data_IF_231057744131
#
_entry.id   IF_231057744131
#
_cell.length_a   1.000
_cell.length_b   1.000
_cell.length_c   1.000
_cell.angle_alpha   90.00
_cell.angle_beta   90.00
_cell.angle_gamma   90.00
#
_symmetry.space_group_name_H-M   'P 1'
#
loop_
_entity.id
_entity.type
_entity.pdbx_description
1 polymer ?
#
# COMPACT_ATOMS: atom_id res chain seq x y z
N UNK A 1 1.89 4.73 -29.17
CA UNK A 1 3.41 4.95 -28.58
C UNK A 1 4.41 5.13 -29.67
N UNK A 2 4.48 4.69 -30.61
CA UNK A 2 5.42 4.41 -31.98
C UNK A 2 4.85 5.74 -32.73
N UNK A 3 3.94 6.77 -32.88
CA UNK A 3 3.31 8.18 -33.41
C UNK A 3 4.11 8.80 -32.18
N UNK A 4 4.30 9.09 -31.11
CA UNK A 4 4.33 9.74 -29.97
C UNK A 4 5.69 9.87 -30.00
N UNK A 5 6.08 8.54 -30.14
CA UNK A 5 8.14 8.72 -30.34
C UNK A 5 8.76 9.70 -31.00
N UNK A 6 7.93 9.28 -32.58
CA UNK A 6 8.05 10.20 -33.86
C UNK A 6 7.61 11.63 -33.93
N UNK A 7 6.46 11.79 -33.30
CA UNK A 7 6.20 13.74 -33.22
C UNK A 7 6.53 14.23 -31.97
N UNK A 8 6.99 13.52 -31.14
CA UNK A 8 7.57 14.04 -29.62
C UNK A 8 9.02 14.35 -29.11
N UNK A 9 9.57 12.57 -29.75
CA UNK A 9 11.01 12.46 -29.75
C UNK A 9 11.79 13.44 -28.90
N UNK A 10 12.21 14.98 -29.26
CA UNK A 10 12.78 16.01 -28.89
C UNK A 10 12.53 16.52 -27.66
N UNK A 11 10.76 16.07 -27.08
CA UNK A 11 10.72 16.86 -25.63
C UNK A 11 10.37 15.75 -24.98
N UNK A 12 10.81 14.63 -25.17
CA UNK A 12 10.67 13.24 -24.15
C UNK A 12 12.33 13.09 -23.10
N UNK A 13 12.24 13.97 -22.22
CA UNK A 13 12.83 13.43 -21.44
C UNK A 13 12.62 12.16 -20.59
N UNK A 14 11.52 12.14 -19.59
CA UNK A 14 11.21 10.86 -19.03
C UNK A 14 10.23 9.99 -19.83
N UNK A 15 10.65 8.88 -19.87
CA UNK A 15 9.82 7.86 -20.17
C UNK A 15 9.68 7.03 -18.71
N UNK A 16 7.89 6.95 -18.62
CA UNK A 16 7.47 5.32 -17.79
C UNK A 16 7.36 4.30 -18.86
N UNK A 17 7.83 3.16 -18.54
CA UNK A 17 7.84 2.28 -19.53
C UNK A 17 7.43 0.75 -18.54
N UNK A 18 6.46 -0.05 -19.44
CA UNK A 18 5.75 -1.09 -18.66
C UNK A 18 4.60 -1.45 -18.90
N UNK A 19 4.19 -2.23 -17.90
CA UNK A 19 2.78 -3.01 -18.26
C UNK A 19 1.25 -1.99 -17.81
N UNK A 20 0.54 -2.93 -16.84
CA UNK A 20 -1.07 -2.21 -16.74
C UNK A 20 -0.79 -1.00 -15.35
N UNK A 21 0.39 -0.92 -14.87
CA UNK A 21 0.88 -0.54 -13.56
C UNK A 21 1.31 1.00 -14.04
N UNK A 22 1.90 0.75 -15.30
CA UNK A 22 2.48 1.86 -15.87
C UNK A 22 1.32 2.63 -16.49
N UNK A 23 0.64 2.01 -17.43
CA UNK A 23 -0.46 2.64 -18.29
C UNK A 23 -1.37 3.46 -16.79
N UNK A 24 -1.68 2.78 -15.95
CA UNK A 24 -2.72 3.43 -15.34
C UNK A 24 -2.66 4.75 -14.28
N UNK A 25 -1.00 4.86 -14.46
CA UNK A 25 -0.63 6.48 -13.75
C UNK A 25 -1.11 7.50 -14.81
N UNK A 26 -1.07 7.37 -16.45
CA UNK A 26 -2.16 8.46 -17.32
C UNK A 26 -3.40 8.54 -16.54
N UNK A 27 -4.34 7.10 -16.53
CA UNK A 27 -5.63 7.30 -15.74
C UNK A 27 -6.09 7.57 -14.78
N UNK A 28 -5.08 7.27 -13.81
CA UNK A 28 -5.52 7.47 -12.32
C UNK A 28 -5.03 8.73 -11.12
N UNK A 29 -3.40 7.95 -11.95
CA UNK A 29 -2.26 9.22 -11.20
C UNK A 29 -1.97 10.61 -12.45
N UNK A 30 -2.95 10.69 -13.06
CA UNK A 30 -2.57 11.90 -13.86
C UNK A 30 -2.09 13.40 -13.83
N UNK A 31 -2.96 13.48 -12.64
CA UNK A 31 -3.12 14.77 -11.78
C UNK A 31 -1.85 14.60 -11.55
N UNK A 32 -1.56 14.09 -9.84
CA UNK A 32 0.13 14.18 -9.44
C UNK A 32 1.20 14.58 -10.29
N UNK A 33 1.35 13.09 -11.32
CA UNK A 33 2.22 13.12 -12.36
C UNK A 33 2.55 14.28 -12.83
N UNK A 34 1.48 14.67 -13.82
CA UNK A 34 1.71 15.86 -14.31
C UNK A 34 1.68 17.12 -13.06
N UNK A 35 1.34 17.50 -12.74
CA UNK A 35 2.29 18.41 -11.23
C UNK A 35 3.68 18.31 -11.16
N UNK A 36 4.10 17.01 -10.99
CA UNK A 36 5.46 16.68 -10.53
C UNK A 36 6.83 17.01 -12.02
N UNK A 37 5.94 16.34 -13.06
CA UNK A 37 6.66 15.74 -14.07
C UNK A 37 6.28 16.79 -15.54
N UNK A 38 5.35 17.30 -15.91
CA UNK A 38 4.78 18.21 -16.97
C UNK A 38 5.93 18.72 -17.42
N UNK A 39 6.49 20.02 -16.51
CA UNK A 39 7.80 21.09 -17.06
C UNK A 39 8.87 19.94 -17.83
N UNK A 40 9.02 18.87 -17.34
CA UNK A 40 10.17 18.03 -17.66
C UNK A 40 10.28 17.30 -19.22
N UNK A 41 8.95 16.96 -18.96
CA UNK A 41 8.48 16.45 -20.83
C UNK A 41 8.38 14.83 -20.37
N UNK A 42 7.58 14.37 -19.67
CA UNK A 42 7.29 12.84 -19.24
C UNK A 42 6.20 12.35 -20.56
N UNK A 43 6.20 11.09 -20.65
CA UNK A 43 5.69 10.45 -21.48
C UNK A 43 5.29 8.86 -20.80
N UNK A 44 4.27 8.25 -21.28
CA UNK A 44 3.78 6.99 -20.69
C UNK A 44 3.97 6.19 -21.99
N UNK A 45 4.24 4.70 -21.82
CA UNK A 45 4.84 3.72 -22.74
C UNK A 45 3.71 2.44 -21.86
N UNK A 46 3.49 1.89 -20.91
CA UNK A 46 2.55 1.57 -20.42
C UNK A 46 1.93 1.29 -21.44
N UNK A 47 1.51 -0.47 -21.31
CA UNK A 47 0.69 -1.39 -21.88
C UNK A 47 -0.33 -2.26 -21.30
N UNK A 48 -1.72 -2.37 -20.89
CA UNK A 48 -2.42 -2.92 -20.06
C UNK A 48 -1.75 -4.73 -20.64
N UNK A 49 -1.34 -5.72 -19.73
CA UNK A 49 -1.65 -6.47 -19.92
C UNK A 49 -0.30 -7.19 -20.22
N UNK A 50 0.83 -6.40 -21.05
CA UNK A 50 2.27 -6.70 -21.61
C UNK A 50 2.52 -7.33 -20.08
N UNK A 51 3.93 -8.29 -20.35
CA UNK A 51 4.60 -9.01 -19.40
C UNK A 51 5.94 -9.12 -20.32
N UNK A 52 6.94 -9.50 -19.90
CA UNK A 52 8.46 -9.53 -20.06
C UNK A 52 8.62 -9.71 -21.99
N UNK A 53 8.05 -11.28 -22.47
CA UNK A 53 8.40 -10.95 -23.65
C UNK A 53 7.49 -9.71 -24.84
N UNK A 54 6.27 -9.35 -24.08
CA UNK A 54 5.47 -8.02 -25.11
C UNK A 54 7.01 -7.18 -24.98
N UNK A 55 7.61 -6.84 -23.63
CA UNK A 55 8.46 -5.91 -23.30
C UNK A 55 9.49 -5.83 -24.03
N UNK A 56 10.42 -7.46 -24.42
CA UNK A 56 11.15 -7.70 -25.52
C UNK A 56 10.99 -7.37 -27.03
N UNK A 57 9.36 -8.09 -27.53
CA UNK A 57 8.96 -7.42 -28.84
C UNK A 57 8.99 -5.99 -29.19
N UNK A 58 8.41 -5.47 -28.22
CA UNK A 58 8.11 -3.74 -28.42
C UNK A 58 9.85 -3.20 -28.69
N UNK A 59 10.67 -3.50 -27.51
CA UNK A 59 12.19 -2.79 -27.69
C UNK A 59 12.50 -3.71 -28.82
N UNK A 60 12.41 -4.36 -29.94
CA UNK A 60 12.96 -5.20 -31.22
C UNK A 60 12.31 -3.94 -31.97
N UNK A 61 11.08 -3.55 -31.81
CA UNK A 61 9.93 -2.74 -33.05
C UNK A 61 10.14 -1.41 -32.89
N UNK A 62 11.03 -0.98 -33.03
CA UNK A 62 11.27 0.42 -32.90
C UNK A 62 10.44 1.41 -32.14
N UNK A 63 10.06 0.85 -30.84
CA UNK A 63 9.21 1.91 -29.88
C UNK A 63 10.54 3.09 -29.16
N UNK A 64 11.67 2.60 -28.96
CA UNK A 64 12.73 3.61 -28.96
C UNK A 64 14.12 4.24 -30.10
N UNK A 65 13.52 3.79 -30.76
CA UNK A 65 14.12 4.36 -32.07
C UNK A 65 14.61 5.74 -31.75
N UNK A 66 15.80 7.00 -31.76
CA UNK A 66 16.20 7.72 -31.86
C UNK A 66 15.11 8.64 -30.69
N UNK A 67 15.30 8.00 -29.23
CA UNK A 67 14.55 8.18 -28.20
C UNK A 67 15.79 8.66 -27.61
N UNK A 68 16.27 9.84 -27.11
CA UNK A 68 17.55 10.27 -25.12
C UNK A 68 17.31 10.94 -24.43
N UNK A 69 15.96 10.04 -24.20
CA UNK A 69 15.63 10.59 -22.47
C UNK A 69 16.59 10.26 -21.24
N UNK A 70 16.72 11.11 -20.46
CA UNK A 70 17.43 10.95 -19.64
C UNK A 70 17.37 10.31 -18.41
N UNK A 71 16.06 10.25 -18.35
CA UNK A 71 15.58 9.18 -17.42
C UNK A 71 14.35 7.86 -17.60
N UNK A 72 14.05 6.96 -17.31
CA UNK A 72 13.47 5.71 -17.62
C UNK A 72 13.10 4.69 -16.76
N UNK A 73 11.55 5.40 -16.43
CA UNK A 73 11.09 4.73 -14.74
C UNK A 73 10.40 3.10 -15.50
N UNK A 74 11.40 1.94 -15.00
CA UNK A 74 10.81 0.54 -15.89
C UNK A 74 10.21 -0.22 -14.84
N UNK A 75 9.18 -0.67 -14.96
CA UNK A 75 8.27 -1.65 -14.42
C UNK A 75 7.98 -2.78 -14.83
N UNK A 76 8.09 -4.20 -15.44
CA UNK A 76 8.00 -5.55 -15.67
C UNK A 76 7.74 -6.78 -14.76
N UNK A 77 7.04 -7.77 -15.39
CA UNK A 77 7.20 -8.82 -14.65
C UNK A 77 5.88 -9.55 -13.76
N UNK A 78 4.89 -8.50 -13.55
CA UNK A 78 3.88 -8.70 -12.43
C UNK A 78 2.56 -9.86 -13.37
N UNK A 79 2.57 -9.34 -14.88
CA UNK A 79 1.58 -10.38 -15.63
C UNK A 79 2.23 -11.97 -15.62
N UNK A 80 3.63 -11.88 -15.45
CA UNK A 80 4.46 -13.01 -15.81
C UNK A 80 3.77 -14.22 -14.43
N UNK A 81 2.97 -13.53 -13.65
CA UNK A 81 2.58 -14.48 -12.32
C UNK A 81 1.14 -15.19 -12.52
N UNK A 82 0.63 -14.59 -13.62
CA UNK A 82 -0.91 -15.01 -13.90
C UNK A 82 -0.74 -16.66 -14.51
N UNK A 83 -1.70 -17.28 -14.34
CA UNK A 83 -1.99 -18.62 -14.77
C UNK A 83 -2.55 -18.77 -15.86
N UNK A 84 -2.20 -18.32 -17.45
CA UNK A 84 -2.84 -17.75 -18.31
C UNK A 84 -1.58 -17.98 -19.07
N UNK A 85 -1.48 -17.25 -20.50
CA UNK A 85 -0.70 -17.69 -21.61
C UNK A 85 0.24 -16.99 -21.19
N UNK A 86 0.41 -15.54 -20.58
CA UNK A 86 1.73 -14.55 -19.80
C UNK A 86 2.63 -15.44 -18.42
N UNK A 87 2.15 -16.85 -18.44
CA UNK A 87 2.56 -17.39 -17.35
C UNK A 87 4.35 -17.65 -18.09
N UNK A 88 5.08 -17.37 -16.73
CA UNK A 88 6.83 -17.78 -16.80
C UNK A 88 6.65 -18.49 -15.17
N UNK A 89 7.75 -19.11 -15.16
CA UNK A 89 8.76 -19.57 -14.48
C UNK A 89 9.62 -18.76 -13.80
N UNK A 90 9.70 -18.51 -12.48
CA UNK A 90 10.75 -17.09 -12.02
C UNK A 90 12.13 -17.09 -12.83
N UNK A 91 12.96 -18.14 -12.85
CA UNK A 91 14.06 -17.73 -13.70
C UNK A 91 13.91 -17.44 -14.90
N UNK A 92 13.07 -17.89 -15.78
CA UNK A 92 13.17 -17.54 -16.81
C UNK A 92 11.81 -15.91 -16.76
N UNK A 93 11.57 -15.33 -15.63
CA UNK A 93 11.30 -13.85 -15.49
C UNK A 93 12.27 -13.07 -15.68
N UNK A 94 13.23 -13.75 -14.58
CA UNK A 94 14.92 -12.90 -13.92
C UNK A 94 15.50 -12.75 -15.50
N UNK A 95 15.78 -14.04 -16.24
CA UNK A 95 16.45 -14.00 -17.36
C UNK A 95 16.02 -12.98 -18.50
N UNK A 96 14.64 -13.38 -18.44
CA UNK A 96 13.83 -11.84 -19.50
C UNK A 96 14.23 -10.59 -19.34
N UNK A 97 13.73 -10.10 -17.45
CA UNK A 97 14.40 -8.81 -17.01
C UNK A 97 15.68 -8.36 -17.28
N UNK A 98 17.03 -9.69 -16.94
CA UNK A 98 18.04 -9.41 -17.80
C UNK A 98 18.14 -8.32 -19.01
N UNK A 99 17.19 -9.60 -20.17
CA UNK A 99 17.69 -9.34 -21.51
C UNK A 99 17.17 -7.70 -21.77
N UNK A 100 16.18 -7.39 -21.10
CA UNK A 100 15.55 -6.52 -21.43
C UNK A 100 16.49 -5.27 -21.06
N UNK A 101 16.81 -5.23 -19.79
CA UNK A 101 17.71 -4.41 -19.00
C UNK A 101 18.75 -3.96 -20.50
N UNK A 102 19.53 -5.43 -20.83
CA UNK A 102 20.38 -5.00 -21.63
C UNK A 102 20.63 -4.44 -22.99
N UNK A 103 19.14 -4.72 -23.59
CA UNK A 103 18.62 -3.99 -24.84
C UNK A 103 18.38 -2.95 -24.87
N UNK A 104 17.72 -2.07 -23.38
CA UNK A 104 17.61 -0.95 -22.76
C UNK A 104 18.90 0.10 -22.89
N UNK A 105 19.90 -0.84 -22.40
CA UNK A 105 21.56 0.15 -22.11
C UNK A 105 21.60 0.07 -23.34
N UNK A 106 21.75 -0.65 -24.34
CA UNK A 106 22.11 -0.35 -25.81
C UNK A 106 21.49 0.41 -26.75
N UNK A 107 20.04 0.14 -26.45
CA UNK A 107 19.46 1.59 -27.21
C UNK A 107 19.11 3.06 -26.79
N UNK A 108 19.18 2.40 -25.22
CA UNK A 108 19.40 4.33 -24.64
C UNK A 108 20.56 4.38 -23.58
N UNK A 109 22.27 4.73 -24.50
CA UNK A 109 22.76 4.40 -23.84
C UNK A 109 23.27 5.41 -22.97
N UNK A 110 23.03 6.34 -23.11
CA UNK A 110 22.66 8.15 -21.87
C UNK A 110 21.85 8.08 -21.24
N UNK A 111 20.78 7.07 -20.95
CA UNK A 111 19.31 7.07 -19.84
C UNK A 111 19.87 6.56 -18.82
N UNK A 112 19.52 7.24 -17.60
CA UNK A 112 19.44 6.61 -16.15
C UNK A 112 18.02 5.86 -16.32
N UNK A 113 17.60 4.48 -15.72
CA UNK A 113 17.33 3.79 -15.95
C UNK A 113 16.86 3.60 -14.23
N UNK A 114 14.99 3.90 -13.86
CA UNK A 114 14.53 3.40 -12.37
C UNK A 114 14.12 1.97 -12.18
N UNK A 115 14.58 1.03 -12.40
CA UNK A 115 13.85 -0.34 -12.30
C UNK A 115 13.08 -0.31 -10.83
N UNK A 116 12.07 -0.34 -10.96
CA UNK A 116 11.02 -0.86 -9.86
C UNK A 116 10.60 -2.32 -9.68
N UNK A 117 11.00 -2.55 -8.34
CA UNK A 117 10.43 -3.87 -8.31
C UNK A 117 9.00 -4.11 -8.51
N UNK A 118 8.86 -5.61 -8.20
CA UNK A 118 7.23 -6.02 -8.23
C UNK A 118 6.77 -5.58 -6.45
N UNK A 119 5.36 -5.26 -7.60
CA UNK A 119 4.75 -4.81 -5.88
C UNK A 119 3.86 -6.35 -5.63
N UNK A 120 3.87 -6.09 -3.94
CA UNK A 120 3.18 -6.79 -3.26
C UNK A 120 1.77 -7.54 -4.02
N UNK A 121 1.51 -8.76 -3.34
CA UNK A 121 0.07 -9.49 -4.20
C UNK A 121 -0.47 -10.21 -2.88
N UNK A 122 -0.99 -10.75 -3.17
CA UNK A 122 -2.07 -11.95 -2.55
C UNK A 122 -1.22 -13.61 -2.71
N UNK A 123 -1.28 -14.34 -1.28
CA UNK A 123 -0.40 -15.56 -1.91
C UNK A 123 0.69 -15.69 -2.29
N UNK A 124 0.76 -17.13 -3.28
CA UNK A 124 2.28 -17.78 -4.03
C UNK A 124 2.52 -16.58 -5.33
N UNK A 125 1.85 -15.26 -5.22
CA UNK A 125 2.07 -14.55 -6.32
C UNK A 125 3.20 -13.65 -5.65
N UNK A 126 3.01 -13.64 -4.26
CA UNK A 126 3.55 -12.57 -3.47
C UNK A 126 4.83 -13.13 -2.87
N UNK A 127 5.03 -14.33 -2.51
CA UNK A 127 6.34 -15.63 -2.34
C UNK A 127 7.03 -14.84 -3.84
N UNK A 128 6.87 -14.77 -4.93
CA UNK A 128 7.70 -15.00 -6.36
C UNK A 128 8.17 -13.57 -6.42
N UNK A 129 6.90 -12.41 -6.46
CA UNK A 129 7.55 -11.53 -6.66
C UNK A 129 8.55 -10.90 -5.39
N UNK A 130 8.89 -11.34 -4.25
CA UNK A 130 9.60 -11.55 -3.45
C UNK A 130 10.87 -12.00 -4.22
N UNK A 131 10.96 -13.42 -4.61
CA UNK A 131 12.08 -13.69 -5.24
C UNK A 131 12.74 -13.07 -5.90
N UNK A 132 11.50 -12.86 -7.05
CA UNK A 132 12.06 -11.92 -8.10
C UNK A 132 12.95 -10.25 -7.55
N UNK A 133 12.36 -9.78 -6.74
CA UNK A 133 12.92 -8.33 -6.04
C UNK A 133 14.34 -8.79 -5.48
N UNK A 134 14.75 -9.78 -4.47
CA UNK A 134 15.44 -9.97 -4.14
C UNK A 134 16.58 -10.16 -5.50
N UNK A 135 16.22 -10.92 -5.93
CA UNK A 135 17.16 -10.87 -7.09
C UNK A 135 17.86 -10.08 -7.52
N UNK A 136 17.17 -8.90 -7.88
CA UNK A 136 16.95 -7.50 -8.60
C UNK A 136 17.92 -6.34 -7.44
N UNK A 137 17.70 -6.38 -6.17
CA UNK A 137 18.51 -6.11 -5.40
C UNK A 137 19.60 -6.57 -5.42
N UNK A 138 20.45 -7.47 -5.72
CA UNK A 138 21.69 -8.45 -5.95
C UNK A 138 22.27 -8.11 -6.67
N UNK A 139 21.66 -8.04 -7.82
CA UNK A 139 21.94 -7.41 -9.07
C UNK A 139 21.88 -6.29 -9.36
N UNK A 140 21.29 -5.33 -9.33
CA UNK A 140 21.19 -3.86 -9.69
C UNK A 140 21.34 -2.94 -8.76
N UNK A 141 20.81 -3.10 -7.36
CA UNK A 141 21.08 -2.48 -6.12
C UNK A 141 22.43 -2.22 -5.38
N UNK A 142 23.00 -3.64 -5.33
CA UNK A 142 24.56 -3.36 -5.36
C UNK A 142 25.41 -3.47 -5.81
N UNK A 143 25.35 -3.14 -7.42
CA UNK A 143 26.13 -2.94 -8.35
C UNK A 143 26.94 -2.04 -8.47
N UNK A 144 27.60 -1.59 -8.86
CA UNK A 144 28.54 -0.81 -9.37
C UNK A 144 28.39 0.15 -10.55
N UNK A 145 27.27 -0.76 -11.82
CA UNK A 145 26.47 -0.49 -12.72
C UNK A 145 25.68 0.79 -12.05
N UNK A 146 26.33 2.55 -12.32
CA UNK A 146 25.70 3.93 -12.36
C UNK A 146 24.38 4.57 -13.17
N UNK A 147 23.81 3.16 -14.30
CA UNK A 147 23.23 3.46 -14.96
C UNK A 147 21.63 2.88 -14.69
N UNK A 148 21.33 1.79 -14.01
CA UNK A 148 20.48 1.36 -13.63
C UNK A 148 20.27 1.32 -11.82
N UNK A 149 19.32 2.16 -11.45
CA UNK A 149 19.16 1.84 -10.23
C UNK A 149 17.47 1.17 -9.97
N UNK A 150 18.10 0.15 -8.80
CA UNK A 150 16.49 -0.53 -8.15
C UNK A 150 15.97 0.37 -7.33
N UNK A 151 14.73 0.18 -7.40
CA UNK A 151 14.04 1.03 -6.90
C UNK A 151 12.60 -0.07 -6.08
N UNK A 152 13.70 -0.45 -4.91
CA UNK A 152 12.38 -1.27 -3.65
C UNK A 152 11.37 -0.61 -3.52
N UNK A 153 10.26 -0.84 -3.97
CA UNK A 153 9.25 -0.19 -3.55
C UNK A 153 8.61 -1.44 -2.83
N UNK A 154 8.37 -2.70 -2.78
CA UNK A 154 7.81 -3.49 -2.35
C UNK A 154 7.82 -3.67 -0.98
N UNK A 155 9.32 -3.34 -0.35
CA UNK A 155 9.43 -3.15 1.50
C UNK A 155 8.23 -1.77 1.79
N UNK A 156 8.08 -1.16 1.08
CA UNK A 156 6.83 -0.36 1.25
C UNK A 156 5.49 -0.47 1.41
N UNK A 157 5.44 -1.36 0.42
CA UNK A 157 4.26 -1.66 0.54
C UNK A 157 3.82 -3.13 1.02
N UNK A 158 4.50 -3.83 1.45
CA UNK A 158 4.73 -4.88 2.41
C UNK A 158 5.33 -4.59 3.54
N UNK A 159 5.54 -3.49 3.96
CA UNK A 159 5.38 -2.67 5.83
C UNK A 159 4.10 -3.45 6.03
N UNK A 160 2.99 -3.36 5.25
CA UNK A 160 1.78 -3.24 5.50
C UNK A 160 1.16 -4.51 4.65
N UNK A 161 -0.04 -5.30 5.33
CA UNK A 161 -0.65 -6.72 4.16
C UNK A 161 -0.14 -8.03 4.92
N UNK A 162 -0.99 -8.45 6.28
CA UNK A 162 -0.82 -9.86 6.41
C UNK A 162 -2.31 -9.69 6.17
N UNK A 163 -3.17 -10.29 5.93
CA UNK A 163 -4.87 -10.98 6.42
C UNK A 163 -6.06 -9.66 6.78
N UNK A 164 -6.74 -8.94 5.58
CA UNK A 164 -7.68 -8.53 5.02
C UNK A 164 -8.58 -9.96 4.72
N UNK A 165 -8.71 -10.76 4.98
CA UNK A 165 -9.95 -11.82 4.84
C UNK A 165 -10.19 -12.78 5.86
N UNK A 166 -10.64 -11.97 6.82
CA UNK A 166 -11.58 -13.45 7.73
C UNK A 166 -12.88 -12.69 7.77
N UNK A 167 -13.65 -12.77 7.16
CA UNK A 167 -15.06 -12.25 7.42
C UNK A 167 -15.34 -13.60 7.68
N UNK A 168 -15.35 -13.23 9.37
CA UNK A 168 -16.10 -14.29 10.07
C UNK A 168 -17.31 -13.51 10.14
N UNK A 169 -18.57 -14.36 9.98
CA UNK A 169 -20.00 -14.09 10.22
C UNK A 169 -20.23 -13.05 12.01
N UNK A 170 -20.97 -12.19 11.49
CA UNK A 170 -21.06 -10.98 12.92
C UNK A 170 -20.71 -12.01 14.45
N UNK A 171 -19.84 -12.01 14.84
CA UNK A 171 -19.29 -12.50 16.00
C UNK A 171 -20.07 -12.63 17.11
N UNK A 172 -20.76 -13.67 17.75
CA UNK A 172 -20.79 -13.92 19.07
C UNK A 172 -19.93 -12.90 19.83
N UNK A 173 -20.55 -12.17 20.10
CA UNK A 173 -20.22 -11.24 21.06
C UNK A 173 -20.30 -11.19 22.72
N UNK A 174 -21.00 -12.07 22.75
CA UNK A 174 -21.45 -12.52 24.26
C UNK A 174 -20.31 -13.25 25.19
N UNK A 175 -19.40 -13.90 24.15
CA UNK A 175 -18.33 -15.02 24.74
C UNK A 175 -16.95 -14.53 24.31
N UNK A 176 -17.07 -13.23 24.31
CA UNK A 176 -15.14 -12.70 23.88
C UNK A 176 -14.85 -12.79 22.55
N UNK A 177 -13.81 -12.58 22.14
CA UNK A 177 -12.92 -12.52 20.91
C UNK A 177 -12.08 -13.99 21.05
N UNK A 178 -12.24 -14.78 19.99
CA UNK A 178 -11.10 -16.13 19.91
C UNK A 178 -9.52 -15.26 20.01
N UNK A 179 -8.95 -16.28 20.94
CA UNK A 179 -7.80 -16.00 20.92
C UNK A 179 -6.90 -16.05 19.39
N UNK A 180 -6.02 -15.05 19.34
CA UNK A 180 -5.21 -15.07 17.90
C UNK A 180 -3.83 -14.87 18.70
N UNK A 181 -3.15 -15.65 17.64
CA UNK A 181 -1.76 -15.94 18.08
C UNK A 181 -1.11 -14.37 17.16
N UNK A 182 -1.23 -13.99 16.61
CA UNK A 182 -1.29 -13.10 15.86
C UNK A 182 -1.52 -11.30 16.34
N UNK A 183 -0.79 -10.24 16.27
CA UNK A 183 -1.55 -9.10 16.45
C UNK A 183 -2.00 -8.43 15.49
N UNK A 184 -1.76 -8.77 14.02
CA UNK A 184 -2.20 -8.41 12.79
C UNK A 184 -3.94 -8.70 12.41
N UNK A 185 -4.31 -10.17 13.04
CA UNK A 185 -5.38 -10.54 12.20
C UNK A 185 -6.66 -10.07 13.56
N UNK A 186 -7.49 -9.70 12.29
CA UNK A 186 -8.59 -8.62 13.00
C UNK A 186 -9.92 -9.68 14.24
N UNK A 187 -9.99 -8.77 15.50
CA UNK A 187 -10.61 -9.58 16.07
C UNK A 187 -11.56 -8.61 16.78
N UNK A 188 -13.11 -8.95 17.24
CA UNK A 188 -13.27 -8.36 18.29
C UNK A 188 -12.81 -7.77 19.80
N UNK A 189 -13.36 -6.55 20.58
CA UNK A 189 -13.33 -6.81 21.70
C UNK A 189 -14.31 -7.20 22.52
N UNK A 190 -14.15 -6.81 23.88
CA UNK A 190 -15.34 -7.54 24.88
C UNK A 190 -14.47 -7.20 26.03
N UNK A 191 -15.85 -6.33 27.25
CA UNK A 191 -15.59 -6.01 28.18
C UNK A 191 -16.20 -7.13 29.54
N UNK A 192 -16.06 -8.27 29.05
CA UNK A 192 -16.17 -9.56 30.43
C UNK A 192 -17.89 -9.85 30.62
N UNK A 193 -18.10 -10.82 31.42
CA UNK A 193 -19.13 -11.03 31.47
C UNK A 193 -20.08 -10.41 31.84
N UNK A 194 -20.33 -9.10 32.71
CA UNK A 194 -20.65 -8.03 32.52
C UNK A 194 -21.56 -7.26 32.20
N UNK A 195 -20.75 -7.08 31.02
CA UNK A 195 -20.98 -6.34 30.31
C UNK A 195 -20.62 -6.63 28.56
N UNK A 196 -21.03 -7.84 28.38
CA UNK A 196 -20.31 -8.22 27.30
C UNK A 196 -20.62 -8.17 25.83
N UNK A 197 -21.57 -6.90 25.51
CA UNK A 197 -22.20 -6.31 24.49
C UNK A 197 -21.26 -4.51 24.41
N UNK A 198 -20.67 -4.03 25.35
CA UNK A 198 -20.42 -2.90 25.67
C UNK A 198 -18.91 -2.58 25.09
N UNK A 199 -18.12 -3.22 24.09
CA UNK A 199 -17.30 -3.02 23.25
C UNK A 199 -17.78 -2.98 22.06
N UNK A 200 -18.86 -3.52 21.66
CA UNK A 200 -19.94 -4.14 20.23
C UNK A 200 -20.60 -2.08 20.41
N UNK A 201 -21.53 -2.11 21.51
CA UNK A 201 -22.43 -0.81 21.72
C UNK A 201 -21.58 0.72 21.28
N UNK A 202 -19.99 0.79 21.67
CA UNK A 202 -19.31 1.57 21.96
C UNK A 202 -19.08 1.67 19.81
N UNK A 203 -18.35 0.67 19.53
CA UNK A 203 -18.56 0.71 18.07
C UNK A 203 -19.54 1.19 16.97
N UNK A 204 -20.92 0.46 17.53
CA UNK A 204 -21.74 0.93 16.71
C UNK A 204 -22.29 2.50 17.00
N UNK A 205 -21.81 2.83 17.95
CA UNK A 205 -21.75 4.86 18.53
C UNK A 205 -21.47 5.25 17.49
N UNK A 206 -19.47 4.87 17.39
CA UNK A 206 -19.23 5.61 16.48
C UNK A 206 -19.58 5.06 14.98
N UNK A 207 -19.69 4.34 14.64
CA UNK A 207 -20.24 3.88 13.20
C UNK A 207 -21.42 4.89 12.87
N UNK A 208 -22.38 5.14 13.76
CA UNK A 208 -23.63 5.72 13.71
C UNK A 208 -23.03 7.42 13.42
N UNK A 209 -21.84 7.76 14.47
CA UNK A 209 -21.91 9.06 14.44
C UNK A 209 -20.54 9.33 12.76
N UNK A 210 -20.45 8.05 12.28
CA UNK A 210 -19.72 8.35 11.11
C UNK A 210 -20.83 8.95 10.29
N UNK A 211 -21.77 7.62 10.24
CA UNK A 211 -22.92 8.06 8.82
C UNK A 211 -23.30 9.41 9.33
N UNK A 212 -23.82 9.44 10.71
CA UNK A 212 -24.53 11.10 10.84
C UNK A 212 -23.57 12.36 10.34
N UNK A 213 -22.57 12.49 10.93
CA UNK A 213 -21.58 13.25 10.49
C UNK A 213 -20.23 13.63 10.22
N UNK A 214 -20.15 12.45 9.02
CA UNK A 214 -18.73 12.45 8.33
C UNK A 214 -18.45 14.15 7.44
N UNK A 215 -19.54 14.90 7.60
CA UNK A 215 -19.08 16.35 6.84
C UNK A 215 -18.68 16.90 7.59
N UNK A 216 -18.92 16.68 9.00
CA UNK A 216 -18.92 17.67 10.39
C UNK A 216 -16.83 16.95 10.70
N UNK A 217 -17.14 15.89 10.57
CA UNK A 217 -15.30 14.95 11.00
C UNK A 217 -14.69 15.50 10.59
N UNK A 218 -13.77 16.90 10.63
CA UNK A 218 -12.40 16.72 10.11
C UNK A 218 -10.83 16.68 10.78
N UNK A 219 -11.10 15.90 12.23
CA UNK A 219 -10.29 15.63 12.84
C UNK A 219 -10.45 14.18 13.40
N UNK A 220 -9.97 13.03 13.42
CA UNK A 220 -10.34 12.10 13.81
C UNK A 220 -8.97 11.37 14.99
N UNK A 221 -9.26 11.27 15.86
CA UNK A 221 -8.18 10.46 17.17
C UNK A 221 -8.87 9.19 16.91
N UNK A 222 -8.23 8.19 16.73
CA UNK A 222 -8.33 6.88 16.65
C UNK A 222 -7.36 6.01 17.56
N UNK A 223 -7.87 5.20 18.10
CA UNK A 223 -6.96 3.86 18.84
C UNK A 223 -7.79 3.55 20.46
N UNK A 224 -6.52 3.32 20.84
CA UNK A 224 -7.42 2.70 22.44
C UNK A 224 -7.79 3.51 23.33
N UNK A 225 -7.34 3.12 24.72
CA UNK A 225 -7.58 3.52 26.20
C UNK A 225 -6.85 4.98 25.90
N UNK A 226 -5.44 5.30 25.59
CA UNK A 226 -5.09 6.42 25.75
C UNK A 226 -5.73 7.80 24.74
N UNK A 227 -6.23 6.95 23.63
CA UNK A 227 -7.09 8.05 22.97
C UNK A 227 -8.60 8.46 23.44
N UNK A 228 -9.15 7.02 23.82
CA UNK A 228 -10.49 7.55 25.02
C UNK A 228 -9.76 8.35 25.85
N UNK A 229 -9.61 8.67 26.68
CA UNK A 229 -8.36 9.50 27.58
C UNK A 229 -8.39 11.33 27.43
N UNK A 230 -8.72 11.27 25.79
CA UNK A 230 -8.92 12.77 25.74
C UNK A 230 -9.88 13.18 25.72
N UNK A 231 -11.00 12.34 25.82
CA UNK A 231 -12.53 13.10 26.13
C UNK A 231 -12.84 12.46 27.31
N UNK A 232 -11.77 12.40 28.57
CA UNK A 232 -12.43 12.12 29.79
C UNK A 232 -11.22 12.62 30.41
N UNK A 233 -10.11 11.95 30.92
CA UNK A 233 -9.29 12.85 31.61
C UNK A 233 -8.98 14.49 30.86
N UNK A 234 -8.61 14.14 29.49
CA UNK A 234 -8.01 15.25 28.85
C UNK A 234 -8.84 16.19 28.10
N UNK A 235 -10.39 16.33 29.06
CA UNK A 235 -11.45 16.77 28.54
C UNK A 235 -11.35 18.40 28.26
N UNK A 236 -11.11 18.96 29.16
CA UNK A 236 -10.83 20.79 29.19
C UNK A 236 -9.65 20.85 27.71
N UNK A 237 -8.66 20.19 27.36
CA UNK A 237 -7.79 20.58 26.32
C UNK A 237 -8.42 19.60 25.11
N UNK A 238 -9.06 19.22 24.97
CA UNK A 238 -9.80 18.52 24.22
C UNK A 238 -11.32 18.85 23.52
N UNK A 239 -11.64 20.27 24.51
CA UNK A 239 -13.04 20.80 24.28
C UNK A 239 -12.41 22.04 23.96
N UNK A 240 -11.14 23.03 24.26
CA UNK A 240 -10.76 24.25 24.13
C UNK A 240 -9.67 23.80 22.24
N UNK A 241 -9.08 23.06 22.21
CA UNK A 241 -8.40 22.80 20.92
C UNK A 241 -9.11 22.01 20.12
N UNK A 242 -9.97 20.82 20.38
CA UNK A 242 -10.01 19.85 19.03
C UNK A 242 -12.14 20.09 18.45
N UNK A 243 -12.88 20.05 20.12
CA UNK A 243 -14.39 20.44 19.24
C UNK A 243 -14.89 21.03 18.58
N UNK A 244 -13.73 22.43 18.11
CA UNK A 244 -14.72 23.57 18.05
C UNK A 244 -13.81 23.52 16.10
N UNK A 245 -12.65 22.69 15.85
CA UNK A 245 -12.69 22.29 14.80
C UNK A 245 -13.08 21.16 14.00
N UNK A 246 -14.21 20.59 14.72
CA UNK A 246 -14.77 18.96 13.98
C UNK A 246 -13.91 17.85 14.45
N UNK A 247 -13.20 17.94 15.52
CA UNK A 247 -12.45 16.72 15.94
C UNK A 247 -13.32 15.95 17.10
N UNK A 248 -13.04 14.15 16.73
CA UNK A 248 -13.78 13.21 16.73
C UNK A 248 -12.87 12.16 16.98
N UNK A 249 -13.21 11.50 19.03
CA UNK A 249 -12.21 10.84 19.52
C UNK A 249 -13.10 9.38 19.44
N UNK A 250 -12.63 8.31 18.79
CA UNK A 250 -12.76 7.22 18.28
C UNK A 250 -11.55 6.55 18.87
N UNK A 251 -11.79 6.45 20.48
CA UNK A 251 -10.67 5.57 21.15
C UNK A 251 -11.70 4.32 22.09
N UNK A 252 -11.18 3.12 22.44
CA UNK A 252 -12.20 2.25 22.99
C UNK A 252 -10.68 1.32 23.77
N UNK A 253 -11.32 1.95 25.04
CA UNK A 253 -10.33 1.26 26.09
C UNK A 253 -9.99 -0.54 25.86
N UNK A 254 -8.64 -0.72 26.27
CA UNK A 254 -8.33 -2.37 25.70
C UNK A 254 -8.25 -2.22 24.18
N UNK A 255 -8.63 -1.80 23.41
CA UNK A 255 -8.01 -2.20 22.38
C UNK A 255 -6.29 -2.40 22.14
N UNK A 256 -6.23 -3.41 21.37
CA UNK A 256 -4.96 -4.02 20.64
C UNK A 256 -4.92 -3.56 19.18
N UNK A 257 -3.69 -3.72 18.50
CA UNK A 257 -3.93 -3.13 17.21
C UNK A 257 -5.20 -4.42 16.21
N UNK A 258 -5.34 -5.48 16.66
CA UNK A 258 -6.46 -6.34 16.24
C UNK A 258 -7.71 -5.60 16.48
N UNK A 259 -8.25 -4.96 17.56
CA UNK A 259 -9.53 -4.63 17.47
C UNK A 259 -9.75 -3.34 16.91
N UNK A 260 -8.63 -2.42 16.67
CA UNK A 260 -8.45 -1.08 15.50
C UNK A 260 -9.09 -1.95 14.26
N UNK A 261 -7.59 -2.98 13.85
CA UNK A 261 -8.32 -3.13 12.34
C UNK A 261 -10.05 -3.89 12.16
N UNK A 262 -10.09 -5.14 13.20
CA UNK A 262 -11.96 -5.40 13.05
C UNK A 262 -12.21 -3.76 12.99
N UNK A 263 -12.14 -2.72 13.77
CA UNK A 263 -13.19 -1.55 13.38
C UNK A 263 -13.22 -0.87 12.35
N UNK A 264 -11.93 -1.29 11.77
CA UNK A 264 -11.92 -0.26 10.01
C UNK A 264 -12.73 -1.08 9.33
N UNK A 265 -12.51 -2.55 9.47
CA UNK A 265 -13.13 -3.77 8.22
C UNK A 265 -14.32 -3.17 8.57
N UNK A 266 -15.17 -2.76 9.63
CA UNK A 266 -16.67 -2.66 10.40
C UNK A 266 -16.98 -0.98 9.96
N UNK A 267 -16.34 -0.57 9.06
CA UNK A 267 -17.32 0.96 8.52
C UNK A 267 -17.19 1.96 9.93
N UNK A 268 -16.26 2.09 10.69
CA UNK A 268 -15.95 3.29 11.47
C UNK A 268 -15.58 3.94 11.10
N UNK A 269 -14.69 4.09 10.02
CA UNK A 269 -14.48 5.08 9.31
C UNK A 269 -15.04 5.14 7.81
N UNK A 270 -15.81 4.38 7.31
CA UNK A 270 -16.10 4.63 6.19
C UNK A 270 -17.12 5.86 5.35
N UNK A 271 -16.16 6.26 4.47
CA UNK A 271 -16.96 7.84 3.46
C UNK A 271 -16.34 9.05 4.65
N UNK A 272 -15.51 8.83 5.69
CA UNK A 272 -14.72 9.93 6.47
C UNK A 272 -13.98 10.35 5.20
N UNK A 273 -13.22 11.90 5.23
CA UNK A 273 -12.12 12.42 4.79
C UNK A 273 -11.52 12.81 5.63
N UNK A 274 -11.22 12.90 6.61
CA UNK A 274 -10.80 13.75 7.16
C UNK A 274 -9.33 14.46 7.39
N UNK A 275 -8.97 15.80 7.30
CA UNK A 275 -8.22 16.64 7.13
C UNK A 275 -7.02 15.91 7.95
N UNK A 276 -7.10 15.38 9.42
CA UNK A 276 -6.19 15.16 9.70
C UNK A 276 -6.57 13.78 10.47
N UNK A 277 -5.98 12.65 10.20
CA UNK A 277 -6.07 11.77 11.77
C UNK A 277 -4.97 11.53 12.50
N UNK A 278 -4.97 10.84 14.09
CA UNK A 278 -4.40 11.09 14.85
C UNK A 278 -4.25 9.77 15.34
N UNK A 279 -3.44 9.03 14.90
CA UNK A 279 -3.44 7.04 15.07
C UNK A 279 -2.87 7.08 16.93
N UNK A 280 -2.90 6.41 17.36
CA UNK A 280 -2.27 5.96 18.63
C UNK A 280 -2.67 4.30 18.85
N UNK A 281 -1.78 3.41 18.82
CA UNK A 281 -2.14 1.90 19.32
C UNK A 281 -0.90 1.17 19.82
N UNK A 282 -1.11 -0.01 20.00
CA UNK A 282 -0.20 -1.02 20.27
C UNK A 282 0.44 -1.06 21.70
N UNK A 283 0.11 -0.08 22.85
CA UNK A 283 0.35 -0.54 24.04
C UNK A 283 0.00 -1.47 25.05
N UNK A 284 -1.70 -2.00 23.92
CA UNK A 284 -1.97 -3.38 24.90
C UNK A 284 -1.67 -4.61 24.34
N UNK A 285 -0.72 -3.97 22.84
CA UNK A 285 -0.36 -6.00 22.67
C UNK A 285 0.93 -6.29 23.64
N UNK A 286 1.37 -5.36 24.67
CA UNK A 286 2.33 -5.89 25.24
C UNK A 286 1.86 -6.60 26.61
N UNK A 287 0.10 -6.66 26.91
CA UNK A 287 -0.30 -7.16 27.88
C UNK A 287 0.06 -8.80 27.82
N UNK A 288 0.03 -9.59 29.05
CA UNK A 288 0.33 -10.93 29.09
C UNK A 288 -1.46 -11.47 28.73
N UNK A 289 -1.86 -11.57 27.82
CA UNK A 289 -3.24 -12.15 27.69
C UNK A 289 -3.67 -12.14 26.25
N UNK A 290 -5.10 -12.32 25.67
CA UNK A 290 -4.88 -12.50 24.35
C UNK A 290 -4.51 -11.17 23.60
N UNK A 291 -4.30 -10.18 24.03
CA UNK A 291 -3.80 -9.31 22.77
C UNK A 291 -2.39 -9.07 22.51
N UNK A 292 -1.61 -10.17 23.26
CA UNK A 292 0.09 -10.50 23.27
C UNK A 292 0.57 -10.48 21.75
N UNK A 293 1.72 -9.29 21.62
CA UNK A 293 2.36 -9.75 20.30
C UNK A 293 4.06 -9.63 20.80
N UNK A 294 4.64 -9.70 19.63
CA UNK A 294 6.11 -8.94 19.86
C UNK A 294 6.37 -8.04 19.07
N UNK A 295 7.26 -7.23 19.04
CA UNK A 295 7.54 -5.87 18.90
C UNK A 295 7.54 -6.14 16.63
N UNK A 296 7.76 -6.52 16.54
CA UNK A 296 7.87 -6.98 15.17
C UNK A 296 6.52 -7.02 14.70
N UNK A 297 5.90 -7.88 15.47
CA UNK A 297 3.96 -8.12 14.98
C UNK A 297 3.52 -7.14 15.26
N UNK A 298 3.66 -6.28 16.62
CA UNK A 298 3.05 -5.09 16.40
C UNK A 298 3.24 -3.94 15.44
N UNK A 299 4.40 -3.95 14.94
CA UNK A 299 4.52 -3.09 14.10
C UNK A 299 4.04 -3.29 12.74
N UNK A 300 4.20 -4.94 12.51
CA UNK A 300 3.22 -4.97 11.53
C UNK A 300 2.07 -4.64 10.89
N UNK A 301 1.28 -4.74 12.17
CA UNK A 301 -0.35 -4.92 12.91
C UNK A 301 -0.49 -3.28 12.57
N UNK A 302 0.47 -2.05 13.17
CA UNK A 302 0.31 -0.76 12.84
C UNK A 302 0.30 -0.32 12.05
N UNK A 303 1.29 -0.96 10.50
CA UNK A 303 1.31 -1.01 9.84
C UNK A 303 0.32 -1.24 8.50
N UNK A 304 -0.63 -2.56 9.06
CA UNK A 304 -1.47 -3.21 8.61
C UNK A 304 -2.93 -1.97 8.62
N UNK A 305 -3.07 -0.93 9.20
CA UNK A 305 -3.87 -0.22 10.41
C UNK A 305 -3.22 1.47 9.07
N UNK A 306 -2.43 1.33 9.12
CA UNK A 306 -2.12 2.23 8.05
C UNK A 306 -2.47 2.39 6.51
N UNK A 307 -2.37 1.21 6.03
CA UNK A 307 -2.92 1.10 4.73
C UNK A 307 -4.04 0.94 4.52
N UNK A 308 -5.02 0.52 5.69
CA UNK A 308 -6.32 0.53 5.79
C UNK A 308 -7.03 1.71 5.74
N UNK A 309 -6.40 2.26 6.23
CA UNK A 309 -6.86 4.12 6.35
C UNK A 309 -6.57 4.76 4.64
N UNK A 310 -5.49 4.83 4.14
CA UNK A 310 -5.21 5.10 3.18
C UNK A 310 -5.89 4.90 1.70
#
# INVERSE_FOLDING_TARGET
MLKQTKEHRDAIKIVFFGDSKIARFLEEGHKVWHEYYAKEGYYNYGIRGDSTRQILWRLDHKEFDGLTPKLLFFMIGGNNFKNNYNKGTDDEILKAMDLIIEKLKEKLPKTKIILVGQLPRKGETDERARYINNHLVDKYKKSSDKMVHFLDIFAKYTTISKDHNVSLADPDITKGPPVYDKPWVPAWGWFGTQNPTGWRDRHEKMVNTTEGHKNDIKIVFFGDSKTEGWVTEGRDVWNEYYVKRGGFNYGIGGDSTRQVLWRIDHKELDGLVPKVLVFMIGGNNFADNYNRGTDEEIVKAEHLIVENIH
#
